data_IF_189374014982
#
_entry.id   IF_189374014982
#
_cell.length_a   1.000
_cell.length_b   1.000
_cell.length_c   1.000
_cell.angle_alpha   90.00
_cell.angle_beta   90.00
_cell.angle_gamma   90.00
#
_symmetry.space_group_name_H-M   'P 1'
#
loop_
_entity.id
_entity.type
_entity.pdbx_description
1 polymer ?
#
# COMPACT_ATOMS: atom_id res chain seq x y z
N UNK A 1 38.82 6.15 13.54
CA UNK A 1 37.61 5.12 13.94
C UNK A 1 37.89 3.79 13.84
N UNK A 2 37.52 2.91 14.92
CA UNK A 2 37.86 1.55 14.72
C UNK A 2 36.96 1.00 13.61
N UNK A 3 37.54 -0.20 13.13
CA UNK A 3 37.04 -0.91 12.27
C UNK A 3 35.64 -1.41 12.75
N UNK A 4 34.86 -1.71 12.32
CA UNK A 4 33.44 -2.83 12.47
C UNK A 4 33.24 -3.82 11.02
N UNK A 5 33.09 -5.22 11.76
CA UNK A 5 32.41 -5.71 11.01
C UNK A 5 31.23 -5.83 10.24
N UNK A 6 30.84 -6.37 9.06
CA UNK A 6 29.84 -5.85 7.48
C UNK A 6 28.50 -6.41 8.90
N UNK A 7 28.53 -7.24 9.74
CA UNK A 7 26.89 -7.69 10.52
C UNK A 7 27.21 -6.63 11.13
N UNK A 8 27.83 -5.60 12.08
CA UNK A 8 27.50 -4.78 12.95
C UNK A 8 27.21 -3.86 12.04
N UNK A 9 27.78 -3.30 11.22
CA UNK A 9 27.50 -2.49 9.78
C UNK A 9 25.71 -3.01 9.79
N UNK A 10 25.23 -3.67 9.53
CA UNK A 10 24.02 -3.56 8.84
C UNK A 10 23.35 -3.29 9.94
N UNK A 11 23.23 -3.73 11.63
CA UNK A 11 23.04 -3.38 12.74
C UNK A 11 22.82 -1.94 12.78
N UNK A 12 24.31 -1.21 12.60
CA UNK A 12 23.82 -0.01 12.33
C UNK A 12 23.08 0.86 10.98
N UNK A 13 23.47 0.29 10.51
CA UNK A 13 22.22 1.15 9.33
C UNK A 13 20.84 0.72 9.50
N UNK A 14 20.67 -0.20 10.19
CA UNK A 14 18.76 -0.21 10.59
C UNK A 14 18.45 0.96 11.74
N UNK A 15 19.69 1.26 12.29
CA UNK A 15 19.23 2.27 13.62
C UNK A 15 19.46 3.42 13.06
N UNK A 16 20.05 3.21 11.84
CA UNK A 16 20.35 4.99 11.19
C UNK A 16 18.95 4.87 10.09
N UNK A 17 18.16 4.35 9.82
CA UNK A 17 16.85 3.99 9.49
C UNK A 17 15.67 4.23 10.36
N UNK A 18 16.27 4.32 11.34
CA UNK A 18 15.10 4.18 12.93
C UNK A 18 14.13 2.70 12.57
N UNK A 19 15.15 1.87 12.51
CA UNK A 19 13.96 0.73 12.24
C UNK A 19 14.34 0.32 14.05
N UNK A 20 13.30 -0.47 14.57
CA UNK A 20 13.31 -0.46 15.79
C UNK A 20 12.59 -2.03 16.34
N UNK A 21 11.83 -2.68 14.83
CA UNK A 21 11.49 -4.36 15.13
C UNK A 21 11.60 -4.69 13.77
N UNK A 22 12.39 -5.87 13.77
CA UNK A 22 12.17 -6.91 12.64
C UNK A 22 11.55 -8.55 12.70
N UNK A 23 11.33 -8.54 11.78
CA UNK A 23 11.16 -9.98 11.98
C UNK A 23 11.65 -11.11 11.13
N UNK A 24 11.62 -12.02 11.52
CA UNK A 24 12.76 -12.97 10.86
C UNK A 24 12.85 -14.41 11.23
N UNK A 25 13.61 -15.71 11.09
CA UNK A 25 13.70 -16.47 10.92
C UNK A 25 15.51 -16.73 11.24
N UNK A 26 15.92 -17.05 12.11
CA UNK A 26 17.95 -17.04 11.93
C UNK A 26 18.03 -18.80 11.22
N UNK A 27 19.83 -18.55 10.75
CA UNK A 27 19.95 -19.71 9.83
C UNK A 27 21.43 -19.55 9.84
N UNK A 28 22.34 -20.54 9.11
CA UNK A 28 23.46 -20.33 9.04
C UNK A 28 24.15 -19.02 8.47
N UNK A 29 23.60 -18.78 7.56
CA UNK A 29 23.96 -17.77 6.55
C UNK A 29 23.89 -16.19 7.10
N UNK A 30 23.25 -16.25 7.86
CA UNK A 30 22.47 -14.81 8.55
C UNK A 30 23.09 -14.65 9.86
N UNK A 31 23.67 -16.08 10.80
CA UNK A 31 23.94 -15.91 11.61
C UNK A 31 24.88 -14.54 12.20
N UNK A 32 25.74 -14.43 11.78
CA UNK A 32 26.63 -13.28 12.52
C UNK A 32 25.88 -11.74 12.41
N UNK A 33 24.67 -11.85 11.27
CA UNK A 33 23.78 -10.47 12.08
C UNK A 33 23.29 -10.90 13.00
N UNK A 34 22.50 -11.78 13.02
CA UNK A 34 21.94 -12.46 14.32
C UNK A 34 22.19 -12.19 16.31
N UNK A 35 23.50 -12.81 15.73
CA UNK A 35 25.21 -12.41 16.90
C UNK A 35 25.17 -10.99 17.21
N UNK A 36 25.12 -10.78 16.22
CA UNK A 36 25.57 -8.48 16.63
C UNK A 36 23.93 -7.55 16.79
N UNK A 37 22.89 -8.61 16.10
CA UNK A 37 21.25 -8.43 16.31
C UNK A 37 20.98 -8.44 18.24
N UNK A 38 21.37 -9.52 19.16
CA UNK A 38 21.64 -9.38 20.29
C UNK A 38 22.10 -8.96 21.30
N UNK A 39 23.38 -8.10 21.00
CA UNK A 39 23.95 -7.25 21.28
C UNK A 39 23.36 -6.00 21.37
N UNK A 40 22.25 -5.63 20.33
CA UNK A 40 21.13 -4.67 20.58
C UNK A 40 19.36 -4.75 20.35
N UNK A 41 19.62 -5.74 21.10
CA UNK A 41 18.36 -6.08 21.56
C UNK A 41 17.65 -5.49 22.18
N UNK A 42 17.78 -4.31 22.95
CA UNK A 42 17.66 -2.53 23.81
C UNK A 42 17.20 -1.74 22.67
N UNK A 43 17.39 -1.98 21.41
CA UNK A 43 16.97 -0.79 20.31
C UNK A 43 16.59 -1.59 19.52
N UNK A 44 16.80 -3.10 19.24
CA UNK A 44 15.99 -3.57 18.32
C UNK A 44 15.24 -4.59 18.17
N UNK A 45 14.09 -4.80 18.61
CA UNK A 45 13.19 -5.90 18.93
C UNK A 45 12.97 -6.81 17.69
N UNK A 46 13.44 -8.15 17.87
CA UNK A 46 13.26 -8.84 16.94
C UNK A 46 12.37 -10.16 17.19
N UNK A 47 11.17 -9.91 16.38
CA UNK A 47 9.58 -11.00 16.34
C UNK A 47 10.51 -12.19 15.19
N UNK A 48 10.50 -13.49 16.67
CA UNK A 48 10.96 -14.68 15.82
C UNK A 48 9.88 -15.27 15.25
N UNK A 49 9.71 -15.22 13.87
CA UNK A 49 8.68 -16.14 13.41
C UNK A 49 8.56 -17.70 13.34
N UNK A 50 7.57 -18.64 12.74
CA UNK A 50 7.68 -19.70 12.47
C UNK A 50 7.69 -20.15 11.03
N UNK A 51 7.93 -18.79 10.08
CA UNK A 51 8.38 -20.01 8.57
C UNK A 51 9.06 -18.18 7.89
N UNK A 52 9.91 -17.84 7.34
CA UNK A 52 10.43 -16.70 6.34
C UNK A 52 8.68 -15.74 5.76
N UNK A 53 8.02 -16.77 4.94
CA UNK A 53 6.73 -16.29 4.55
C UNK A 53 6.17 -15.11 5.70
N UNK A 54 5.91 -16.01 7.12
CA UNK A 54 5.41 -15.20 7.74
C UNK A 54 5.88 -13.89 8.31
N UNK A 55 7.11 -13.83 7.94
CA UNK A 55 7.86 -12.48 9.06
C UNK A 55 7.97 -11.79 7.76
N UNK A 56 7.38 -11.80 6.38
CA UNK A 56 7.39 -10.91 5.60
C UNK A 56 5.90 -9.98 5.44
N UNK A 57 4.60 -11.40 6.10
CA UNK A 57 3.68 -10.60 6.05
C UNK A 57 3.30 -10.01 7.18
N UNK A 58 4.03 -10.58 8.14
CA UNK A 58 3.90 -9.51 9.99
C UNK A 58 4.93 -8.21 9.21
N UNK A 59 5.78 -8.10 8.48
CA UNK A 59 6.18 -6.42 7.64
C UNK A 59 5.88 -5.83 7.17
N UNK A 60 4.78 -6.29 6.14
CA UNK A 60 3.87 -5.90 5.31
C UNK A 60 2.65 -5.04 6.56
N UNK A 61 1.85 -6.07 7.02
CA UNK A 61 1.21 -5.44 7.95
C UNK A 61 1.80 -4.19 9.44
N UNK A 62 2.88 -4.59 9.47
CA UNK A 62 3.66 -3.34 10.44
C UNK A 62 3.85 -2.11 9.20
N UNK A 63 4.12 -1.96 8.05
CA UNK A 63 4.40 -1.42 7.20
C UNK A 63 2.69 -0.42 6.91
N UNK A 64 2.29 -1.08 6.46
CA UNK A 64 0.80 -0.55 6.09
C UNK A 64 0.15 0.13 7.41
N UNK A 65 -0.07 -0.22 8.35
CA UNK A 65 -0.34 0.38 9.93
C UNK A 65 0.59 1.76 10.56
N UNK A 66 2.03 1.15 10.05
CA UNK A 66 2.93 2.21 10.95
C UNK A 66 3.11 3.52 9.81
N UNK A 67 3.28 3.09 8.33
CA UNK A 67 3.74 4.08 7.28
C UNK A 67 4.92 4.09 6.99
N UNK A 68 5.60 3.39 8.21
CA UNK A 68 7.57 2.52 8.01
C UNK A 68 7.84 1.53 7.14
N UNK A 69 9.06 1.66 6.97
CA UNK A 69 9.67 0.32 5.82
C UNK A 69 9.45 -0.92 7.11
N UNK A 70 9.25 -2.02 6.56
CA UNK A 70 8.49 -2.92 7.02
C UNK A 70 10.04 -3.82 6.78
N UNK A 71 10.59 -4.43 7.81
CA UNK A 71 12.04 -5.23 7.54
C UNK A 71 11.78 -6.36 7.80
N UNK A 72 12.29 -7.58 7.23
CA UNK A 72 12.52 -9.24 7.49
C UNK A 72 13.96 -9.69 7.03
N UNK A 73 13.96 -10.68 7.97
CA UNK A 73 15.17 -11.31 8.00
C UNK A 73 15.45 -12.74 7.35
N UNK A 74 16.13 -13.17 6.86
CA UNK A 74 16.59 -14.74 6.51
C UNK A 74 17.86 -15.28 6.14
N UNK A 75 17.73 -16.86 6.49
CA UNK A 75 18.88 -17.31 5.74
C UNK A 75 18.89 -17.34 4.30
N UNK A 76 20.04 -18.00 3.73
CA UNK A 76 20.02 -18.36 2.44
C UNK A 76 18.91 -19.35 1.92
N UNK A 77 19.09 -19.71 0.75
CA UNK A 77 18.44 -20.88 -0.24
C UNK A 77 17.16 -21.07 0.45
N UNK A 78 16.78 -22.35 0.72
CA UNK A 78 15.07 -22.32 1.40
C UNK A 78 14.45 -21.13 2.45
N UNK A 79 15.48 -20.33 3.44
CA UNK A 79 14.88 -18.86 4.26
C UNK A 79 14.54 -18.01 2.96
N UNK A 80 15.35 -17.81 1.92
CA UNK A 80 15.61 -16.80 1.03
C UNK A 80 14.31 -17.18 0.11
N UNK A 81 14.33 -18.57 -0.51
CA UNK A 81 13.09 -18.24 -1.27
C UNK A 81 11.95 -18.32 -0.58
N UNK A 82 11.93 -18.71 0.47
CA UNK A 82 10.69 -19.01 1.53
C UNK A 82 10.08 -16.87 1.70
N UNK A 83 10.80 -16.10 1.28
CA UNK A 83 10.06 -14.47 1.21
C UNK A 83 9.67 -14.10 -0.10
N UNK A 84 10.23 -15.10 -1.18
CA UNK A 84 9.24 -14.99 -2.51
C UNK A 84 7.92 -14.23 -2.02
N UNK A 85 6.44 -15.30 -2.13
CA UNK A 85 5.27 -14.93 -1.73
C UNK A 85 5.21 -13.36 -1.24
N UNK A 86 5.72 -13.25 0.11
CA UNK A 86 5.55 -12.04 0.48
C UNK A 86 6.21 -10.91 0.07
N UNK A 87 7.40 -11.22 -0.87
CA UNK A 87 7.83 -9.98 -1.53
C UNK A 87 6.66 -9.71 -2.72
N UNK A 88 5.90 -10.83 -3.08
CA UNK A 88 5.72 -10.22 -4.68
C UNK A 88 4.26 -9.81 -4.61
N UNK A 89 3.53 -10.28 -3.31
CA UNK A 89 2.65 -9.47 -2.31
C UNK A 89 2.83 -8.24 -2.09
N UNK A 90 3.95 -7.71 -1.75
CA UNK A 90 4.23 -6.43 -1.15
C UNK A 90 4.62 -5.51 -2.33
N UNK A 91 4.69 -6.69 -3.69
CA UNK A 91 5.19 -5.55 -4.67
C UNK A 91 4.07 -5.14 -5.64
N UNK A 92 2.66 -6.25 -5.34
CA UNK A 92 1.41 -6.03 -5.90
C UNK A 92 0.58 -4.86 -5.36
N UNK A 93 0.61 -4.93 -3.82
CA UNK A 93 0.46 -3.69 -3.30
C UNK A 93 1.02 -2.68 -2.70
N UNK A 94 2.22 -2.53 -2.94
CA UNK A 94 2.95 -1.02 -3.21
C UNK A 94 3.70 -1.03 -1.76
N UNK A 95 3.86 -2.18 -0.52
CA UNK A 95 3.89 -1.91 0.51
C UNK A 95 5.88 -1.94 0.80
N UNK A 96 5.74 -0.83 1.47
CA UNK A 96 7.38 -0.76 1.71
C UNK A 96 7.87 -1.79 2.81
N UNK A 97 8.97 -2.33 1.80
CA UNK A 97 9.75 -3.56 2.39
C UNK A 97 11.13 -3.45 2.34
N UNK A 98 12.20 -3.91 2.86
CA UNK A 98 13.53 -4.16 2.87
C UNK A 98 13.64 -5.69 3.17
N UNK A 99 14.00 -6.70 3.07
CA UNK A 99 14.30 -8.07 2.90
C UNK A 99 15.97 -8.40 2.91
N UNK A 100 16.36 -9.02 3.92
CA UNK A 100 17.73 -8.97 4.21
C UNK A 100 17.93 -10.46 4.13
N UNK A 101 18.51 -10.99 3.11
CA UNK A 101 19.05 -12.47 3.28
C UNK A 101 20.63 -12.64 3.65
N UNK A 102 21.07 -14.21 3.77
CA UNK A 102 22.03 -14.11 4.01
C UNK A 102 22.41 -15.16 3.12
N UNK A 103 23.75 -14.96 2.85
CA UNK A 103 24.28 -15.90 1.42
C UNK A 103 25.64 -16.77 1.93
N UNK A 104 25.98 -17.62 1.10
CA UNK A 104 27.30 -18.41 1.48
C UNK A 104 28.65 -17.28 0.75
N UNK A 105 29.49 -17.82 1.27
CA UNK A 105 30.74 -16.91 1.04
C UNK A 105 31.07 -16.67 -0.33
N UNK A 106 31.14 -15.57 -1.02
CA UNK A 106 31.48 -15.03 -2.19
C UNK A 106 32.55 -15.71 -2.92
N UNK A 107 33.00 -16.76 -2.61
CA UNK A 107 33.95 -17.34 -3.40
C UNK A 107 33.39 -18.75 -3.90
N UNK A 108 32.39 -18.92 -3.66
CA UNK A 108 31.01 -20.38 -3.71
C UNK A 108 30.33 -20.09 -4.39
N UNK A 109 29.68 -18.76 -4.37
CA UNK A 109 29.01 -18.45 -5.60
C UNK A 109 28.71 -19.06 -6.92
N UNK A 110 27.66 -19.75 -7.41
CA UNK A 110 27.76 -20.56 -8.80
C UNK A 110 28.46 -21.95 -8.65
N UNK A 111 28.44 -22.54 -7.21
CA UNK A 111 29.18 -23.83 -6.82
C UNK A 111 28.13 -24.96 -6.87
N UNK A 112 26.81 -24.46 -6.86
CA UNK A 112 25.78 -25.41 -6.04
C UNK A 112 26.10 -25.70 -4.53
N UNK A 113 26.78 -24.53 -3.98
CA UNK A 113 26.90 -25.10 -2.37
C UNK A 113 25.81 -25.23 -1.39
N UNK A 114 25.94 -25.76 -0.30
CA UNK A 114 24.98 -26.00 0.81
C UNK A 114 24.29 -24.85 0.98
N UNK A 115 22.40 -24.69 0.27
CA UNK A 115 21.92 -23.70 0.68
C UNK A 115 22.52 -22.43 -0.06
N UNK A 116 23.02 -22.84 -1.31
CA UNK A 116 22.84 -21.54 -2.18
C UNK A 116 21.88 -21.21 -3.03
N UNK A 117 21.35 -20.31 -3.34
CA UNK A 117 19.96 -19.93 -4.13
C UNK A 117 20.70 -18.97 -4.55
N UNK A 118 20.45 -18.59 -6.12
CA UNK A 118 20.19 -17.13 -6.66
C UNK A 118 18.81 -16.25 -6.52
N UNK A 119 18.84 -15.93 -5.17
CA UNK A 119 18.04 -15.50 -4.88
C UNK A 119 17.82 -13.89 -5.33
N UNK A 120 18.84 -13.50 -5.68
CA UNK A 120 19.01 -12.04 -6.93
C UNK A 120 17.92 -11.91 -8.20
N UNK A 121 18.18 -13.18 -9.03
CA UNK A 121 17.52 -13.60 -10.01
C UNK A 121 16.06 -13.84 -9.34
N UNK A 122 15.49 -15.03 -8.70
CA UNK A 122 14.17 -15.07 -8.12
C UNK A 122 13.71 -13.45 -7.91
N UNK A 123 14.01 -12.73 -7.24
CA UNK A 123 13.53 -11.70 -6.47
C UNK A 123 13.36 -10.51 -7.94
N UNK A 124 14.15 -10.24 -8.98
CA UNK A 124 14.05 -9.26 -9.61
C UNK A 124 12.73 -9.04 -10.25
N UNK A 125 11.65 -9.69 -10.63
CA UNK A 125 10.52 -10.18 -11.37
C UNK A 125 9.41 -9.41 -10.02
N UNK A 126 10.22 -9.45 -8.87
CA UNK A 126 8.77 -9.22 -7.90
C UNK A 126 9.59 -8.12 -7.26
N UNK A 127 10.62 -7.35 -7.00
CA UNK A 127 11.04 -6.28 -6.15
C UNK A 127 10.87 -5.03 -7.42
N UNK A 128 10.73 -4.05 -6.34
CA UNK A 128 11.41 -2.37 -6.78
C UNK A 128 13.19 -2.69 -6.88
N UNK A 129 13.89 -3.29 -6.60
CA UNK A 129 15.22 -3.69 -6.49
C UNK A 129 15.56 -4.48 -5.93
N UNK A 130 16.80 -5.59 -6.25
CA UNK A 130 17.58 -6.21 -5.08
C UNK A 130 18.89 -6.03 -5.53
N UNK A 131 20.22 -6.61 -4.38
CA UNK A 131 20.83 -6.26 -4.62
C UNK A 131 22.24 -7.62 -3.74
N UNK A 132 23.14 -7.78 -4.34
CA UNK A 132 24.07 -8.88 -3.48
C UNK A 132 25.24 -8.28 -3.15
N UNK A 133 25.48 -7.96 -1.95
CA UNK A 133 26.49 -7.21 -1.17
C UNK A 133 27.61 -8.86 -1.11
N UNK A 134 29.17 -8.11 -1.63
CA UNK A 134 30.35 -8.87 -1.25
C UNK A 134 30.99 -8.25 -0.76
N UNK A 135 31.06 -7.16 -0.20
CA UNK A 135 32.01 -6.46 0.68
C UNK A 135 31.48 -5.57 1.65
N UNK A 136 31.71 -5.74 3.05
CA UNK A 136 31.37 -4.69 4.02
C UNK A 136 31.26 -3.53 3.61
N UNK A 137 32.03 -3.14 2.97
CA UNK A 137 32.41 -1.78 2.50
C UNK A 137 30.93 -1.18 1.68
N UNK A 138 30.29 -2.10 1.13
CA UNK A 138 29.48 -1.80 0.37
C UNK A 138 28.07 -1.74 1.14
N UNK A 139 27.58 -2.05 2.72
CA UNK A 139 26.76 -2.00 3.52
C UNK A 139 26.18 -0.76 3.52
N UNK A 140 26.36 0.46 4.16
CA UNK A 140 26.11 2.06 4.43
C UNK A 140 25.67 1.82 3.11
N UNK A 141 26.26 2.07 1.97
CA UNK A 141 25.62 2.58 1.06
C UNK A 141 24.19 1.89 0.24
N UNK A 142 24.75 0.62 0.10
CA UNK A 142 23.27 -0.43 -0.30
C UNK A 142 22.07 -0.14 0.44
N UNK A 143 22.06 0.05 1.62
CA UNK A 143 21.22 0.37 3.02
C UNK A 143 20.44 1.30 2.96
N UNK A 144 21.41 2.11 2.65
CA UNK A 144 20.54 3.79 2.29
C UNK A 144 19.78 3.87 0.76
N UNK A 145 19.99 3.35 -0.13
CA UNK A 145 19.54 3.14 -1.55
C UNK A 145 18.32 2.18 -1.36
N UNK A 146 18.31 0.74 -0.34
CA UNK A 146 17.73 -0.29 -0.18
C UNK A 146 16.31 1.03 0.59
N UNK A 147 16.57 1.82 1.36
CA UNK A 147 15.57 2.15 2.03
C UNK A 147 14.94 3.64 1.35
N UNK A 148 15.52 4.18 0.77
CA UNK A 148 15.02 5.04 -0.29
C UNK A 148 14.69 4.76 -1.41
N UNK A 149 14.50 3.54 -2.07
CA UNK A 149 13.84 2.98 -2.93
C UNK A 149 12.73 2.51 -2.42
N UNK A 150 12.73 1.57 -1.49
CA UNK A 150 11.63 1.30 -0.79
C UNK A 150 10.18 2.03 -0.41
N UNK A 151 10.95 3.18 -0.01
CA UNK A 151 9.87 4.13 0.31
C UNK A 151 9.35 5.43 -0.26
N UNK A 152 9.92 5.62 -1.51
CA UNK A 152 10.20 6.44 -2.36
C UNK A 152 9.32 5.99 -4.04
N UNK A 153 8.41 7.26 -4.46
CA UNK A 153 7.28 6.84 -5.77
C UNK A 153 6.43 6.15 -5.54
N UNK A 154 5.79 5.10 -6.19
CA UNK A 154 5.22 4.22 -5.51
C UNK A 154 5.77 2.96 -4.60
N UNK A 155 5.86 2.99 -3.72
CA UNK A 155 6.18 2.01 -2.68
C UNK A 155 6.74 0.73 -2.89
N UNK A 156 7.32 -0.35 -2.63
CA UNK A 156 7.78 -1.83 -2.53
C UNK A 156 8.68 -2.07 -2.06
N UNK A 157 9.09 -3.73 -1.93
CA UNK A 157 9.98 -4.19 -1.51
C UNK A 157 11.29 -4.03 -2.22
N UNK A 158 12.12 -4.32 -1.55
CA UNK A 158 13.51 -4.25 -1.99
C UNK A 158 14.18 -5.93 -1.36
N UNK A 159 15.29 -6.32 -1.73
CA UNK A 159 15.82 -7.37 -1.33
C UNK A 159 17.15 -6.99 -1.51
N UNK A 160 18.22 -7.29 -0.19
CA UNK A 160 19.84 -7.00 -0.17
C UNK A 160 20.00 -8.69 0.31
N UNK A 161 20.96 -8.87 -0.24
CA UNK A 161 21.50 -10.70 -0.13
C UNK A 161 23.14 -10.23 0.00
N UNK A 162 23.49 -10.41 1.36
CA UNK A 162 24.62 -10.54 2.02
C UNK A 162 25.73 -11.91 2.03
N UNK A 163 26.80 -11.96 1.41
CA UNK A 163 27.47 -13.20 1.44
C UNK A 163 28.31 -13.06 2.94
N UNK A 164 28.29 -14.48 3.31
CA UNK A 164 29.15 -14.90 4.67
C UNK A 164 30.51 -14.18 4.68
N UNK A 165 31.16 -14.01 4.07
CA UNK A 165 32.72 -12.69 3.96
C UNK A 165 32.15 -11.71 4.47
N UNK A 166 31.24 -11.00 3.72
CA UNK A 166 31.00 -9.63 3.75
C UNK A 166 30.52 -9.42 5.08
N UNK A 167 29.57 -9.91 5.57
CA UNK A 167 29.37 -10.07 6.95
C UNK A 167 30.68 -10.31 8.69
N UNK A 168 31.72 -11.44 7.88
CA UNK A 168 32.71 -10.93 9.01
C UNK A 168 33.84 -10.03 8.58
N UNK A 169 33.75 -9.63 7.18
CA UNK A 169 35.17 -9.00 7.01
C UNK A 169 34.87 -7.24 7.95
N UNK A 170 36.00 -6.68 7.97
CA UNK A 170 35.99 -5.76 8.74
C UNK A 170 36.36 -4.06 7.67
N UNK A 171 35.21 -3.36 8.06
CA UNK A 171 35.23 -2.09 7.37
C UNK A 171 34.99 -0.73 8.01
N UNK A 172 35.43 0.31 7.27
CA UNK A 172 35.01 1.68 7.95
C UNK A 172 33.71 2.45 7.96
N UNK A 173 33.28 2.20 9.14
CA UNK A 173 31.63 2.67 8.93
C UNK A 173 31.15 3.89 8.59
N UNK A 174 30.62 4.31 7.54
CA UNK A 174 29.82 5.91 7.59
C UNK A 174 28.90 5.54 6.44
N UNK A 175 27.63 5.99 7.54
CA UNK A 175 26.05 6.19 6.76
C UNK A 175 26.14 7.57 6.37
N UNK A 176 25.17 7.72 5.29
CA UNK A 176 25.02 9.11 4.74
C UNK A 176 23.45 8.41 4.20
N UNK A 177 22.49 8.93 4.77
CA UNK A 177 21.23 8.75 4.63
C UNK A 177 21.17 9.96 2.86
N UNK A 178 20.16 9.12 1.49
CA UNK A 178 20.22 9.64 0.59
C UNK A 178 18.56 10.80 0.31
N UNK A 179 18.84 11.34 -0.39
CA UNK A 179 17.84 11.88 -0.56
C UNK A 179 17.18 11.85 -2.82
N UNK A 180 18.18 10.88 -3.10
CA UNK A 180 18.18 10.85 -4.49
C UNK A 180 19.17 9.63 -4.80
N UNK A 181 18.61 9.61 -6.10
CA UNK A 181 19.31 8.31 -6.80
C UNK A 181 19.41 9.16 -8.47
N UNK A 182 20.27 9.10 -8.65
CA UNK A 182 20.78 10.33 -10.27
C UNK A 182 19.83 9.35 -11.44
N UNK A 183 19.53 7.94 -11.13
CA UNK A 183 19.26 6.86 -12.53
C UNK A 183 17.61 6.77 -11.84
N UNK A 184 17.22 7.56 -10.82
CA UNK A 184 15.76 7.05 -10.54
C UNK A 184 15.07 8.29 -9.86
N UNK A 185 13.97 8.64 -10.70
CA UNK A 185 12.90 9.62 -10.53
C UNK A 185 12.06 9.21 -9.64
N UNK A 186 11.63 9.23 -8.31
CA UNK A 186 10.65 9.23 -7.60
C UNK A 186 9.55 8.95 -8.00
N UNK A 187 9.19 10.10 -7.97
CA UNK A 187 7.98 11.30 -8.80
C UNK A 187 8.23 11.78 -9.89
N UNK A 188 7.05 11.61 -10.71
CA UNK A 188 7.27 12.70 -11.99
C UNK A 188 6.98 14.11 -11.49
N UNK A 189 7.54 14.69 -12.41
CA UNK A 189 6.97 16.30 -12.28
C UNK A 189 5.86 16.33 -12.88
N UNK A 190 5.01 17.16 -12.27
CA UNK A 190 3.57 18.15 -12.61
C UNK A 190 3.48 18.65 -13.63
N UNK A 191 2.63 18.19 -14.74
CA UNK A 191 2.38 18.83 -15.80
C UNK A 191 0.92 19.77 -15.91
N UNK A 192 1.30 21.00 -15.62
CA UNK A 192 0.13 21.78 -15.40
C UNK A 192 -0.94 22.28 -16.46
N UNK A 193 -0.44 21.50 -17.74
CA UNK A 193 -1.56 21.33 -18.85
C UNK A 193 -2.65 20.42 -18.61
N UNK A 194 -2.07 19.38 -18.11
CA UNK A 194 -2.47 18.24 -17.61
C UNK A 194 -3.80 18.63 -17.02
N UNK A 195 -3.94 19.16 -15.34
CA UNK A 195 -3.97 19.58 -14.57
C UNK A 195 -5.13 20.52 -15.10
N UNK A 196 -5.03 21.54 -16.02
CA UNK A 196 -6.11 22.15 -16.95
C UNK A 196 -6.99 21.74 -17.51
N UNK A 197 -6.81 20.37 -17.91
CA UNK A 197 -7.42 19.54 -19.32
C UNK A 197 -8.34 18.41 -18.12
N UNK A 198 -7.53 18.12 -17.31
CA UNK A 198 -9.03 17.70 -16.32
C UNK A 198 -9.72 18.59 -15.42
N UNK A 199 -9.21 19.41 -15.20
CA UNK A 199 -10.49 20.66 -14.51
C UNK A 199 -11.45 21.18 -15.36
N UNK A 200 -11.06 20.83 -16.70
CA UNK A 200 -11.79 21.43 -17.66
C UNK A 200 -12.56 20.54 -17.84
N UNK A 201 -12.59 19.08 -17.88
CA UNK A 201 -13.89 18.11 -18.19
C UNK A 201 -14.63 17.99 -17.06
N UNK A 202 -13.83 17.63 -15.87
CA UNK A 202 -14.30 17.61 -14.37
C UNK A 202 -15.69 19.06 -14.03
N UNK A 203 -14.92 20.20 -14.50
CA UNK A 203 -16.11 21.40 -14.15
C UNK A 203 -17.23 21.35 -15.42
N UNK A 204 -17.11 20.63 -16.24
CA UNK A 204 -18.38 20.47 -17.66
C UNK A 204 -18.91 19.51 -17.36
N UNK A 205 -18.49 18.40 -16.56
CA UNK A 205 -19.02 16.65 -16.38
C UNK A 205 -20.47 17.01 -15.21
N UNK A 206 -21.31 16.08 -16.33
CA UNK A 206 -22.88 15.65 -15.66
C UNK A 206 -23.10 14.97 -14.65
N UNK A 207 -22.18 13.76 -14.81
CA UNK A 207 -22.62 12.99 -14.26
C UNK A 207 -21.29 12.25 -13.66
N UNK A 208 -20.56 13.02 -12.95
CA UNK A 208 -19.05 12.52 -12.73
C UNK A 208 -19.17 11.79 -11.29
N UNK A 209 -17.86 11.02 -11.45
CA UNK A 209 -17.41 10.06 -10.41
C UNK A 209 -15.97 10.40 -10.14
N UNK A 210 -15.67 9.79 -8.33
CA UNK A 210 -14.56 9.97 -8.34
C UNK A 210 -14.16 8.95 -8.20
N UNK A 211 -13.26 7.73 -7.94
CA UNK A 211 -12.87 6.73 -8.06
C UNK A 211 -11.37 6.95 -7.17
N UNK A 212 -10.88 6.66 -5.93
CA UNK A 212 -9.86 6.29 -5.04
C UNK A 212 -9.56 5.08 -4.67
N UNK A 213 -8.01 5.12 -4.86
CA UNK A 213 -7.50 3.86 -4.44
C UNK A 213 -6.25 4.01 -3.03
N UNK A 214 -5.57 3.37 -2.50
CA UNK A 214 -4.61 3.09 -1.84
C UNK A 214 -3.89 4.36 -1.96
N UNK A 215 -3.57 4.46 -3.48
CA UNK A 215 -2.63 5.67 -3.27
C UNK A 215 -2.97 7.06 -2.94
N UNK A 216 -4.07 7.18 -2.64
CA UNK A 216 -4.41 8.65 -1.29
C UNK A 216 -3.55 8.46 0.00
N UNK A 217 -4.16 7.43 0.20
CA UNK A 217 -3.21 7.05 1.86
C UNK A 217 -2.13 6.99 1.64
N UNK A 218 -1.33 6.07 0.78
CA UNK A 218 0.15 6.11 0.79
C UNK A 218 0.87 7.77 0.30
N UNK A 219 0.01 8.28 -0.63
CA UNK A 219 0.96 9.64 -0.20
C UNK A 219 -0.10 10.58 0.73
N UNK A 220 -0.59 10.09 1.88
CA UNK A 220 -0.61 11.32 2.86
C UNK A 220 -1.93 12.27 2.26
N UNK A 221 -3.02 12.04 1.51
CA UNK A 221 -3.43 13.07 0.42
C UNK A 221 -5.14 12.69 1.11
N UNK A 222 -5.50 12.15 1.95
CA UNK A 222 -6.70 12.53 2.68
C UNK A 222 -7.81 13.65 2.68
N UNK A 223 -6.75 14.23 3.42
CA UNK A 223 -7.33 15.85 3.60
C UNK A 223 -7.77 16.80 1.90
N UNK A 224 -6.72 16.32 1.07
CA UNK A 224 -6.71 17.16 -0.06
C UNK A 224 -7.96 16.43 -0.88
N UNK A 225 -7.89 15.11 -0.97
CA UNK A 225 -9.21 14.58 -1.63
C UNK A 225 -10.66 15.17 -0.54
N UNK A 226 -10.39 15.23 0.35
CA UNK A 226 -12.09 15.18 1.13
C UNK A 226 -12.26 16.62 1.03
N UNK A 227 -11.20 17.76 0.88
CA UNK A 227 -11.31 18.99 0.11
C UNK A 227 -11.65 19.40 -1.61
N UNK A 228 -11.17 18.50 -2.07
CA UNK A 228 -12.23 17.99 -3.53
C UNK A 228 -12.89 17.03 -3.72
N UNK A 229 -13.29 16.59 -3.23
CA UNK A 229 -14.69 15.85 -3.40
C UNK A 229 -15.68 17.11 -2.96
N UNK A 230 -15.87 17.42 -1.71
CA UNK A 230 -16.46 19.01 -1.11
C UNK A 230 -16.67 19.70 -1.93
N UNK A 231 -15.18 20.12 -2.80
CA UNK A 231 -15.50 21.78 -3.57
C UNK A 231 -16.53 21.01 -4.82
N UNK A 232 -15.65 20.06 -5.07
CA UNK A 232 -16.63 19.47 -6.40
C UNK A 232 -18.08 18.93 -6.48
N UNK A 233 -18.41 18.82 -5.59
CA UNK A 233 -19.46 18.23 -4.95
C UNK A 233 -19.83 17.08 -5.80
N UNK A 234 -18.83 16.46 -6.18
CA UNK A 234 -19.02 14.76 -6.89
C UNK A 234 -19.04 13.66 -5.79
N UNK A 235 -20.32 12.76 -6.11
CA UNK A 235 -20.08 11.12 -5.91
C UNK A 235 -18.59 10.61 -5.31
N UNK A 236 -18.20 10.34 -4.48
CA UNK A 236 -17.41 9.66 -4.46
C UNK A 236 -16.85 7.84 -3.90
N UNK A 237 -16.49 6.75 -4.95
CA UNK A 237 -16.48 5.22 -4.24
C UNK A 237 -15.06 5.31 -4.00
N UNK A 238 -14.96 3.87 -3.22
CA UNK A 238 -13.28 3.96 -3.23
C UNK A 238 -13.05 1.69 -3.51
N UNK A 239 -12.13 1.95 -4.10
CA UNK A 239 -11.63 0.74 -3.93
C UNK A 239 -10.85 0.06 -2.35
N UNK A 240 -10.59 -1.24 -2.59
CA UNK A 240 -11.08 -2.00 -1.17
C UNK A 240 -9.34 -1.48 -0.11
N UNK A 241 -8.54 -1.14 -0.59
CA UNK A 241 -7.12 -0.57 -0.46
C UNK A 241 -6.97 0.84 -0.19
N UNK A 242 -8.14 1.68 -0.78
CA UNK A 242 -8.52 2.97 -0.20
C UNK A 242 -9.54 3.03 0.88
N UNK A 243 -10.02 2.26 1.18
CA UNK A 243 -10.60 2.48 2.29
C UNK A 243 -10.33 3.09 3.39
N UNK A 244 -10.98 3.88 4.09
CA UNK A 244 -10.53 5.06 4.94
C UNK A 244 -10.05 6.18 5.01
N UNK A 245 -10.24 6.39 3.65
CA UNK A 245 -9.19 7.94 3.04
C UNK A 245 -10.30 8.85 3.23
N UNK A 246 -11.85 8.17 3.14
CA UNK A 246 -12.81 9.44 3.24
C UNK A 246 -13.86 8.53 4.22
N UNK A 247 -14.18 9.09 5.26
CA UNK A 247 -15.67 8.42 6.33
C UNK A 247 -16.73 8.39 5.49
N UNK A 248 -17.20 6.84 5.91
CA UNK A 248 -18.29 6.15 5.52
C UNK A 248 -19.49 7.59 5.74
N UNK A 249 -19.31 7.71 6.85
CA UNK A 249 -20.68 8.82 7.16
C UNK A 249 -20.49 9.98 5.91
N UNK A 250 -19.33 10.40 5.64
CA UNK A 250 -19.32 11.50 4.70
C UNK A 250 -20.43 11.43 3.64
N UNK A 251 -21.20 12.44 3.48
CA UNK A 251 -22.54 12.14 2.62
C UNK A 251 -22.34 11.92 0.79
N UNK A 252 -21.11 12.39 0.42
CA UNK A 252 -20.52 12.19 -0.61
C UNK A 252 -19.88 10.68 -0.98
N UNK A 253 -19.58 10.00 0.61
CA UNK A 253 -19.06 8.77 -0.19
C UNK A 253 -19.82 7.95 -0.37
N UNK A 254 -20.33 7.28 -1.56
CA UNK A 254 -21.27 6.68 -2.40
C UNK A 254 -20.89 4.79 -2.14
N UNK A 255 -19.76 4.40 -1.38
CA UNK A 255 -19.41 3.17 -1.22
C UNK A 255 -18.29 2.28 -2.12
N UNK A 256 -18.07 1.27 -1.87
CA UNK A 256 -16.96 0.49 -2.53
C UNK A 256 -17.38 0.09 -3.87
N UNK A 257 -16.15 0.44 -4.82
CA UNK A 257 -16.34 0.00 -6.14
C UNK A 257 -15.95 -1.47 -6.45
N UNK A 258 -16.33 -2.11 -7.16
CA UNK A 258 -15.49 -3.50 -7.35
C UNK A 258 -16.23 -4.57 -7.40
N UNK A 259 -15.60 -6.10 -7.41
CA UNK A 259 -16.29 -7.33 -7.46
C UNK A 259 -17.36 -7.69 -6.40
N UNK A 260 -16.77 -7.16 -5.36
CA UNK A 260 -17.51 -7.42 -3.77
C UNK A 260 -17.78 -5.92 -3.31
N UNK A 261 -17.81 -5.03 -4.20
CA UNK A 261 -18.43 -3.57 -3.94
C UNK A 261 -20.21 -3.16 -4.07
N UNK A 262 -20.43 -2.00 -3.44
CA UNK A 262 -21.57 -1.64 -3.31
C UNK A 262 -22.42 -1.81 -4.72
N UNK A 263 -23.63 -1.56 -4.69
CA UNK A 263 -24.42 -1.96 -5.91
C UNK A 263 -24.41 -0.70 -6.66
N UNK A 264 -24.82 0.29 -5.94
CA UNK A 264 -24.83 1.67 -6.39
C UNK A 264 -23.67 2.41 -7.81
N UNK A 265 -22.34 2.71 -6.99
CA UNK A 265 -21.17 2.84 -7.73
C UNK A 265 -20.79 1.15 -8.64
N UNK A 266 -21.36 0.55 -9.19
CA UNK A 266 -20.87 -0.91 -9.78
C UNK A 266 -21.92 -0.40 -10.70
N UNK A 267 -23.02 0.13 -10.59
CA UNK A 267 -23.91 0.25 -12.21
C UNK A 267 -23.99 1.70 -12.42
N UNK A 268 -23.33 2.40 -11.63
CA UNK A 268 -23.23 4.16 -12.29
C UNK A 268 -22.25 4.40 -12.31
N UNK A 269 -20.83 3.62 -12.27
CA UNK A 269 -19.57 3.67 -13.21
C UNK A 269 -20.03 3.73 -14.66
N UNK A 270 -20.75 2.56 -14.99
CA UNK A 270 -21.18 2.88 -16.42
C UNK A 270 -22.32 3.46 -16.99
N UNK A 271 -22.57 4.66 -16.14
CA UNK A 271 -23.61 5.65 -16.52
C UNK A 271 -23.13 6.96 -15.99
N UNK A 272 -21.76 7.04 -15.61
CA UNK A 272 -21.04 8.61 -15.44
C UNK A 272 -20.52 8.94 -16.90
N UNK A 273 -20.35 10.22 -16.78
CA UNK A 273 -19.85 11.52 -18.39
C UNK A 273 -18.24 11.13 -17.69
N UNK A 274 -17.71 11.52 -16.43
CA UNK A 274 -16.47 11.49 -16.14
C UNK A 274 -15.82 10.58 -15.14
N UNK A 275 -15.25 9.39 -15.42
CA UNK A 275 -14.36 9.08 -14.58
C UNK A 275 -13.38 9.63 -13.78
N UNK A 276 -12.86 10.12 -12.75
CA UNK A 276 -11.62 10.43 -11.87
C UNK A 276 -11.41 9.28 -10.88
N UNK A 277 -9.98 8.61 -11.89
CA UNK A 277 -9.41 7.83 -10.71
C UNK A 277 -8.49 8.70 -9.98
N UNK A 278 -8.05 7.80 -8.89
CA UNK A 278 -6.99 8.57 -7.70
C UNK A 278 -6.43 7.77 -7.18
N UNK A 279 -5.07 7.52 -7.27
CA UNK A 279 -4.46 6.49 -6.77
C UNK A 279 -4.64 5.52 -7.01
N UNK A 280 -5.48 4.65 -8.29
CA UNK A 280 -5.83 3.37 -8.18
C UNK A 280 -5.31 2.73 -9.28
N UNK A 281 -4.84 1.48 -9.48
CA UNK A 281 -4.63 0.81 -10.83
C UNK A 281 -5.96 0.29 -11.86
N UNK A 282 -7.17 0.74 -11.56
CA UNK A 282 -7.62 -0.34 -12.60
C UNK A 282 -7.56 -1.96 -12.62
N UNK A 283 -7.69 -2.48 -11.86
CA UNK A 283 -7.05 -3.37 -11.84
C UNK A 283 -8.47 -4.53 -11.96
N UNK A 284 -8.31 -6.22 -12.22
CA UNK A 284 -9.17 -6.65 -12.67
C UNK A 284 -10.78 -6.86 -11.63
N UNK A 285 -10.52 -6.78 -10.16
CA UNK A 285 -11.20 -6.98 -9.39
C UNK A 285 -12.07 -5.95 -9.10
N UNK A 286 -11.74 -4.14 -9.70
CA UNK A 286 -12.73 -3.26 -9.50
C UNK A 286 -13.22 -3.13 -11.27
N UNK A 287 -12.03 -3.22 -12.44
CA UNK A 287 -13.18 -2.88 -13.47
C UNK A 287 -13.60 -4.54 -13.94
N UNK A 288 -13.64 -5.51 -13.61
CA UNK A 288 -14.33 -6.30 -14.33
C UNK A 288 -13.51 -7.04 -16.23
N UNK A 289 -14.88 -7.35 -16.71
CA UNK A 289 -14.65 -6.88 -18.00
C UNK A 289 -13.97 -5.59 -18.95
N UNK A 290 -12.83 -5.66 -18.69
CA UNK A 290 -12.47 -4.11 -19.44
C UNK A 290 -12.89 -3.35 -20.39
N UNK A 291 -13.49 -4.74 -21.41
CA UNK A 291 -13.98 -3.95 -22.41
C UNK A 291 -15.51 -3.63 -22.37
N UNK A 292 -15.94 -3.41 -21.41
CA UNK A 292 -17.10 -3.37 -20.91
C UNK A 292 -17.42 -1.95 -19.50
N UNK A 293 -16.29 -1.97 -19.18
CA UNK A 293 -15.72 -0.61 -18.34
C UNK A 293 -15.74 0.61 -18.68
N UNK A 294 -16.76 1.28 -18.14
CA UNK A 294 -16.49 2.88 -18.30
C UNK A 294 -16.62 3.52 -19.34
N UNK A 295 -17.14 2.55 -20.79
CA UNK A 295 -16.78 2.83 -22.46
C UNK A 295 -17.40 4.51 -22.58
N UNK A 296 -18.47 4.72 -21.79
CA UNK A 296 -19.10 6.08 -22.31
C UNK A 296 -18.58 7.03 -21.28
N UNK A 297 -17.28 7.14 -20.42
CA UNK A 297 -16.79 8.35 -19.75
C UNK A 297 -15.63 8.35 -20.57
N UNK A 298 -15.14 9.96 -20.28
CA UNK A 298 -13.73 10.29 -20.46
C UNK A 298 -13.16 9.94 -19.08
N UNK A 299 -11.98 9.46 -19.34
CA UNK A 299 -11.57 9.32 -18.12
C UNK A 299 -10.01 9.80 -17.86
N UNK A 300 -9.83 11.07 -15.86
CA UNK A 300 -8.81 11.34 -15.65
C UNK A 300 -8.19 10.41 -14.57
N UNK A 301 -7.05 10.19 -14.53
CA UNK A 301 -6.06 9.53 -14.45
C UNK A 301 -4.51 9.69 -13.19
N UNK A 302 -4.95 10.54 -12.16
CA UNK A 302 -4.32 10.50 -11.00
C UNK A 302 -3.08 9.70 -10.54
N UNK A 303 -1.98 9.41 -11.05
CA UNK A 303 -1.09 8.58 -11.03
C UNK A 303 0.54 8.74 -10.52
N UNK A 304 1.31 8.58 -9.56
CA UNK A 304 2.43 8.29 -9.38
C UNK A 304 3.27 7.37 -10.39
N UNK A 305 2.94 6.87 -10.31
CA UNK A 305 3.52 5.55 -11.43
C UNK A 305 2.93 5.70 -13.38
N UNK A 306 3.87 6.22 -14.24
CA UNK A 306 3.67 6.37 -15.21
C UNK A 306 3.08 5.05 -16.06
N UNK A 307 3.70 3.93 -15.44
CA UNK A 307 3.74 2.36 -15.65
C UNK A 307 2.09 1.54 -15.81
N UNK A 308 1.31 2.33 -14.74
CA UNK A 308 0.11 2.42 -14.55
C UNK A 308 -1.36 2.99 -15.67
N UNK A 309 -0.47 4.18 -16.83
CA UNK A 309 -1.20 4.69 -17.13
C UNK A 309 -1.28 4.03 -18.52
N UNK A 310 -2.57 3.65 -18.72
CA UNK A 310 -2.97 3.26 -20.25
C UNK A 310 -2.80 1.67 -20.34
N UNK A 311 -2.49 0.72 -18.44
CA UNK A 311 -1.92 -0.47 -19.13
C UNK A 311 -3.28 -1.42 -18.99
N UNK A 312 -4.37 -0.70 -18.65
CA UNK A 312 -5.38 -1.70 -18.49
C UNK A 312 -6.62 -1.55 -18.89
N UNK A 313 -6.84 0.19 -18.73
CA UNK A 313 -7.90 1.03 -19.30
C UNK A 313 -7.10 2.28 -20.18
N UNK A 314 -7.80 2.65 -20.86
CA UNK A 314 -7.21 4.12 -21.98
C UNK A 314 -8.44 5.37 -20.89
N UNK A 315 -7.32 6.18 -20.78
CA UNK A 315 -7.37 7.50 -20.36
C UNK A 315 -7.48 8.25 -21.43
N UNK A 316 -8.29 9.32 -21.17
CA UNK A 316 -8.06 10.65 -21.73
C UNK A 316 -7.54 11.91 -21.09
N UNK A 317 -7.38 11.52 -19.88
CA UNK A 317 -6.16 13.01 -19.44
C UNK A 317 -4.97 11.76 -18.07
N UNK A 318 -4.23 11.90 -18.39
CA UNK A 318 -3.17 11.37 -17.24
C UNK A 318 -2.56 12.47 -16.30
N UNK A 319 -2.89 12.56 -15.41
CA UNK A 319 -2.30 13.68 -14.09
C UNK A 319 -0.87 12.88 -13.81
N UNK A 320 0.35 12.69 -14.08
CA UNK A 320 1.19 12.31 -13.42
C UNK A 320 1.79 13.04 -12.22
N UNK A 321 1.84 12.37 -11.16
CA UNK A 321 2.74 13.18 -9.59
C UNK A 321 2.32 12.05 -8.90
N UNK A 322 2.78 12.95 -7.30
CA UNK A 322 2.19 12.75 -5.92
C UNK A 322 0.46 13.14 -5.83
N UNK A 323 -0.21 12.16 -5.34
CA UNK A 323 -1.57 12.51 -5.01
C UNK A 323 -2.07 13.62 -4.50
N UNK A 324 -0.98 14.00 -3.63
CA UNK A 324 -1.09 15.26 -2.47
C UNK A 324 -0.95 16.49 -3.63
N UNK A 325 0.27 16.19 -4.16
CA UNK A 325 0.46 17.38 -4.99
C UNK A 325 -0.11 18.09 -6.02
N UNK A 326 -0.60 17.09 -6.66
CA UNK A 326 -1.82 16.91 -7.60
C UNK A 326 -3.09 17.38 -7.64
N UNK A 327 -3.73 16.56 -6.29
CA UNK A 327 -5.12 17.11 -5.61
C UNK A 327 -4.89 19.09 -5.35
N UNK A 328 -3.48 19.02 -4.78
CA UNK A 328 -3.84 20.89 -4.53
C UNK A 328 -3.40 21.49 -5.73
N UNK A 329 -3.10 21.43 -6.66
CA UNK A 329 -2.64 22.10 -8.09
C UNK A 329 -4.49 21.96 -8.30
N UNK A 330 -5.03 20.90 -8.92
CA UNK A 330 -6.60 20.93 -9.25
C UNK A 330 -7.66 21.45 -8.66
N UNK A 331 -7.62 21.28 -7.63
CA UNK A 331 -7.98 22.70 -6.24
C UNK A 331 -7.92 23.44 -6.74
N UNK A 332 -7.15 24.33 -7.07
CA UNK A 332 -6.84 25.78 -7.20
C UNK A 332 -8.21 26.16 -8.43
N UNK A 333 -8.02 25.31 -9.46
CA UNK A 333 -9.41 25.79 -10.65
C UNK A 333 -10.43 25.00 -10.66
N UNK A 334 -10.57 23.66 -9.98
CA UNK A 334 -11.79 23.25 -9.49
C UNK A 334 -13.15 24.49 -9.20
N UNK A 335 -13.80 24.18 -9.69
CA UNK A 335 -15.07 25.04 -9.25
C UNK A 335 -15.78 24.63 -8.42
N UNK A 336 -16.72 24.91 -7.68
CA UNK A 336 -17.64 24.56 -6.76
C UNK A 336 -19.32 24.58 -7.32
N UNK A 337 -19.46 23.24 -7.38
CA UNK A 337 -20.53 22.45 -8.17
C UNK A 337 -21.25 21.43 -7.09
N UNK A 338 -22.58 21.15 -7.22
CA UNK A 338 -23.28 20.40 -6.75
C UNK A 338 -24.13 19.50 -7.44
N UNK A 339 -24.15 17.89 -7.61
CA UNK A 339 -24.13 17.42 -8.52
C UNK A 339 -25.76 16.64 -7.73
N UNK A 340 -26.88 17.14 -6.99
CA UNK A 340 -27.65 16.41 -6.47
C UNK A 340 -28.44 15.53 -7.41
N UNK A 341 -28.87 15.63 -7.58
CA UNK A 341 -29.93 14.75 -8.53
C UNK A 341 -28.87 13.89 -9.55
N UNK A 342 -27.44 13.83 -9.73
CA UNK A 342 -26.84 12.39 -9.98
C UNK A 342 -26.40 12.08 -8.52
N UNK A 343 -25.80 11.88 -7.36
CA UNK A 343 -26.25 11.58 -6.75
C UNK A 343 -27.06 11.43 -5.59
N UNK A 344 -28.82 11.71 -5.65
CA UNK A 344 -29.70 11.17 -5.59
C UNK A 344 -29.89 9.73 -6.28
N UNK A 345 -29.49 9.00 -7.42
CA UNK A 345 -29.24 8.04 -8.05
C UNK A 345 -28.38 7.45 -7.07
N UNK A 346 -27.57 7.45 -6.68
CA UNK A 346 -26.83 6.89 -5.59
C UNK A 346 -27.09 6.18 -4.43
N UNK A 347 -27.76 7.12 -3.99
CA UNK A 347 -29.19 7.15 -2.57
C UNK A 347 -29.77 6.00 -3.01
N UNK A 348 -31.30 6.19 -4.23
CA UNK A 348 -32.03 5.37 -4.67
C UNK A 348 -31.56 3.40 -4.71
N UNK A 349 -29.98 3.31 -5.52
CA UNK A 349 -29.80 2.40 -5.74
C UNK A 349 -29.13 1.70 -4.18
N UNK A 350 -28.85 2.40 -3.38
CA UNK A 350 -28.19 1.64 -1.64
C UNK A 350 -29.32 1.61 -1.31
N UNK A 351 -30.24 2.24 -1.44
CA UNK A 351 -31.75 1.86 -0.52
C UNK A 351 -32.39 0.68 -1.39
N UNK A 352 -32.20 0.09 -2.53
CA UNK A 352 -32.66 -1.19 -2.74
C UNK A 352 -31.52 -2.42 -2.51
N UNK A 353 -30.40 -1.90 -2.91
CA UNK A 353 -29.16 -2.99 -1.57
C UNK A 353 -29.42 -2.75 -0.43
N UNK A 354 -29.95 -2.40 0.29
CA UNK A 354 -29.76 -2.16 1.99
C UNK A 354 -31.35 -3.56 1.88
N UNK A 355 -32.31 -2.79 1.38
CA UNK A 355 -33.55 -3.97 1.84
C UNK A 355 -33.11 -4.70 1.02
N UNK A 356 -32.61 -5.32 0.34
CA UNK A 356 -32.29 -6.46 -0.75
C UNK A 356 -31.23 -7.45 -0.13
N UNK A 357 -30.30 -7.19 0.47
CA UNK A 357 -29.02 -7.72 1.18
C UNK A 357 -28.80 -7.59 2.60
N UNK A 358 -28.08 -6.13 2.57
CA UNK A 358 -27.53 -6.17 3.59
C UNK A 358 -28.30 -6.04 5.14
N UNK A 359 -29.49 -5.71 4.86
CA UNK A 359 -30.50 -5.77 5.72
C UNK A 359 -30.94 -6.85 6.51
N UNK A 360 -31.14 -8.19 5.79
CA UNK A 360 -31.30 -9.42 5.89
C UNK A 360 -29.91 -10.07 6.48
N UNK A 361 -28.73 -9.56 6.43
CA UNK A 361 -27.56 -10.13 6.66
C UNK A 361 -26.94 -9.91 8.12
N UNK A 362 -27.57 -8.49 7.87
CA UNK A 362 -27.61 -7.91 9.69
C UNK A 362 -28.71 -8.03 10.71
N UNK A 363 -29.99 -8.60 9.79
CA UNK A 363 -30.83 -8.82 10.83
C UNK A 363 -31.11 -10.63 10.57
N UNK A 364 -30.96 -11.68 10.58
CA UNK A 364 -31.08 -12.91 9.79
C UNK A 364 -32.45 -13.55 10.60
N UNK A 365 -33.34 -14.05 9.94
CA UNK A 365 -34.33 -14.52 10.15
C UNK A 365 -34.21 -16.24 10.71
N UNK A 366 -33.24 -16.26 10.26
CA UNK A 366 -32.90 -18.31 10.23
C UNK A 366 -32.30 -18.39 11.82
N UNK A 367 -32.09 -19.75 11.92
CA UNK A 367 -31.38 -19.82 12.97
C UNK A 367 -29.67 -20.16 12.85
N UNK A 368 -29.19 -20.08 14.08
CA UNK A 368 -27.30 -20.32 14.14
C UNK A 368 -26.66 -18.08 13.56
N UNK A 369 -25.83 -18.43 13.40
CA UNK A 369 -24.64 -17.29 13.34
C UNK A 369 -24.67 -17.30 11.93
N UNK A 370 -24.80 -15.80 11.62
CA UNK A 370 -24.60 -15.17 10.50
C UNK A 370 -23.17 -14.40 10.30
N UNK A 371 -22.56 -14.35 9.32
CA UNK A 371 -21.15 -13.10 9.24
C UNK A 371 -21.64 -12.17 9.27
N UNK A 372 -23.03 -11.71 9.10
CA UNK A 372 -23.24 -10.32 9.09
C UNK A 372 -23.62 -9.86 10.40
N UNK A 373 -24.44 -11.02 11.46
CA UNK A 373 -24.70 -10.62 12.57
C UNK A 373 -22.80 -10.58 13.73
N UNK A 374 -22.03 -11.42 13.00
CA UNK A 374 -20.66 -11.10 13.63
C UNK A 374 -20.23 -9.71 13.26
N UNK A 375 -20.24 -9.08 12.37
CA UNK A 375 -19.52 -7.56 12.11
C UNK A 375 -20.65 -7.04 12.43
N UNK A 376 -21.76 -7.11 12.68
CA UNK A 376 -22.29 -6.11 13.77
C UNK A 376 -22.04 -5.87 15.15
N UNK A 377 -21.79 -7.42 16.07
CA UNK A 377 -21.31 -6.97 16.84
C UNK A 377 -20.43 -6.74 17.40
N UNK A 378 -19.32 -7.24 16.42
CA UNK A 378 -18.18 -6.13 16.71
C UNK A 378 -17.83 -4.56 16.69
N UNK A 379 -18.66 -4.23 15.59
CA UNK A 379 -18.87 -2.72 15.49
C UNK A 379 -19.66 -2.20 16.64
N UNK A 380 -20.32 -2.88 17.32
CA UNK A 380 -20.96 -2.57 18.69
C UNK A 380 -20.62 -2.63 19.69
N UNK A 381 -19.39 -4.11 19.74
CA UNK A 381 -18.73 -4.16 21.21
C UNK A 381 -17.45 -2.75 21.36
N UNK A 382 -17.21 -2.74 19.38
CA UNK A 382 -16.14 -1.69 19.84
C UNK A 382 -16.46 -0.25 19.42
N UNK A 383 -17.79 -0.20 19.84
CA UNK A 383 -18.16 1.07 19.19
C UNK A 383 -17.45 1.99 17.86
N UNK A 384 -17.31 1.18 17.30
CA UNK A 384 -16.66 0.58 15.44
C UNK A 384 -15.36 1.57 16.00
N UNK A 385 -14.57 1.34 16.90
CA UNK A 385 -13.47 1.67 17.20
C UNK A 385 -12.06 0.10 17.15
N UNK A 386 -12.24 -0.37 15.78
CA UNK A 386 -11.08 -1.58 16.07
C UNK A 386 -10.79 -1.26 14.91
N UNK A 387 -9.57 -1.68 14.36
CA UNK A 387 -8.73 -2.26 13.44
C UNK A 387 -9.32 -3.35 12.80
N UNK A 388 -9.97 -3.75 11.46
CA UNK A 388 -10.65 -4.91 11.31
C UNK A 388 -8.97 -5.43 9.88
N UNK A 389 -8.84 -6.86 10.27
CA UNK A 389 -7.58 -7.58 10.10
C UNK A 389 -8.14 -8.81 9.27
N UNK A 390 -8.00 -8.87 8.33
CA UNK A 390 -9.34 -10.05 7.58
C UNK A 390 -8.04 -10.78 6.73
N UNK A 391 -7.96 -11.93 6.57
CA UNK A 391 -7.68 -12.72 5.30
C UNK A 391 -8.69 -12.90 4.02
N UNK A 392 -8.25 -12.90 3.02
CA UNK A 392 -8.93 -12.78 1.55
C UNK A 392 -10.04 -14.37 2.07
N UNK A 393 -11.36 -14.00 1.40
CA UNK A 393 -12.45 -14.94 1.80
C UNK A 393 -13.59 -13.75 1.97
N UNK A 394 -14.81 -14.97 2.05
CA UNK A 394 -16.17 -14.24 2.38
C UNK A 394 -16.42 -13.31 3.45
N UNK A 395 -15.44 -13.65 4.95
CA UNK A 395 -15.41 -12.74 5.79
C UNK A 395 -15.15 -10.95 5.79
N UNK A 396 -14.39 -11.13 4.57
CA UNK A 396 -13.65 -9.79 3.83
C UNK A 396 -14.50 -9.17 3.22
N UNK A 397 -15.32 -9.81 2.15
CA UNK A 397 -16.52 -9.34 1.41
C UNK A 397 -17.74 -8.70 2.56
N UNK A 398 -18.12 -9.71 3.31
CA UNK A 398 -18.90 -9.47 4.78
C UNK A 398 -18.47 -7.76 5.78
N UNK A 399 -17.57 -7.85 5.67
CA UNK A 399 -16.67 -7.00 6.74
C UNK A 399 -17.03 -5.50 5.78
N UNK A 400 -16.29 -5.70 4.17
CA UNK A 400 -16.34 -4.55 3.64
C UNK A 400 -18.29 -3.80 3.34
N UNK A 401 -18.83 -5.06 3.59
CA UNK A 401 -20.23 -4.61 2.99
C UNK A 401 -20.75 -3.86 4.69
N UNK A 402 -20.90 -4.81 5.22
CA UNK A 402 -21.79 -4.52 6.61
C UNK A 402 -20.88 -3.93 7.51
N UNK A 403 -19.50 -3.43 7.90
CA UNK A 403 -18.78 -2.96 9.17
C UNK A 403 -19.52 -1.57 8.41
N UNK A 404 -20.34 -0.62 9.11
CA UNK A 404 -20.37 0.66 9.27
C UNK A 404 -19.26 1.56 9.95
N UNK A 405 -18.01 1.94 9.30
CA UNK A 405 -17.08 2.86 9.70
C UNK A 405 -17.97 4.27 10.48
N UNK A 406 -18.16 3.78 11.04
CA UNK A 406 -19.07 5.29 12.29
C UNK A 406 -18.54 6.28 12.87
N UNK A 407 -17.51 5.86 13.14
CA UNK A 407 -16.83 7.28 14.01
C UNK A 407 -16.75 8.15 13.71
N UNK A 408 -16.34 9.23 13.24
CA UNK A 408 -15.63 10.34 13.17
C UNK A 408 -14.38 10.19 13.98
N UNK A 409 -13.29 9.90 13.75
CA UNK A 409 -11.92 10.34 14.49
C UNK A 409 -11.80 11.79 13.94
N UNK A 410 -12.95 12.82 13.34
CA UNK A 410 -12.87 13.98 13.41
C UNK A 410 -13.78 14.97 14.17
N UNK A 411 -14.31 14.15 14.63
CA UNK A 411 -14.51 15.48 16.19
C UNK A 411 -14.15 15.45 17.70
N UNK A 412 -12.85 14.80 18.17
CA UNK A 412 -12.37 14.64 18.96
C UNK A 412 -11.45 15.98 18.65
N UNK A 413 -11.01 17.05 18.90
CA UNK A 413 -10.04 18.10 18.65
C UNK A 413 -9.14 17.22 19.62
N UNK A 414 -8.44 17.06 19.81
CA UNK A 414 -6.88 17.01 20.24
C UNK A 414 -5.61 15.47 19.21
N UNK A 415 -4.84 16.17 19.05
CA UNK A 415 -3.64 15.81 18.15
C UNK A 415 -2.90 14.85 18.78
N UNK A 416 -3.31 14.12 17.64
CA UNK A 416 -2.52 12.64 17.20
C UNK A 416 -3.22 12.06 16.63
N UNK A 417 -3.25 12.19 15.58
CA UNK A 417 -4.15 11.75 14.06
C UNK A 417 -3.10 10.79 13.71
N UNK A 418 -3.18 9.43 14.12
CA UNK A 418 -2.76 8.05 13.67
C UNK A 418 -3.75 7.07 13.28
N UNK A 419 -4.46 7.84 12.09
CA UNK A 419 -5.21 7.27 11.05
C UNK A 419 -6.36 6.90 11.61
N UNK A 420 -7.53 7.23 10.68
CA UNK A 420 -8.40 6.45 10.26
C UNK A 420 -8.62 4.72 10.29
N UNK A 421 -9.17 4.26 10.61
CA UNK A 421 -9.15 2.87 10.75
C UNK A 421 -9.26 1.89 9.45
N UNK A 422 -7.95 1.22 9.18
CA UNK A 422 -7.65 0.33 7.77
C UNK A 422 -8.15 -1.34 7.80
N UNK A 423 -9.18 -1.43 7.08
CA UNK A 423 -8.65 -2.83 6.73
C UNK A 423 -7.82 -3.07 5.83
N UNK A 424 -6.68 -4.15 6.57
CA UNK A 424 -5.37 -4.31 6.03
C UNK A 424 -6.05 -6.52 6.08
#
# INVERSE_FOLDING_TARGET
MSKITGSEAVIKCLLEEQVDIIYGYPGGAIMPVYDELYKYQDKIHHVLTRHEQGATHTAQGFARISGRVGVAIATSGPGATNLVTGLADAQIDSTPMVCITGQVSSHLLGSDAFQETDIIGISTPITKWNYQITKASEIPEIFAKAFYIAKSGRPGPVLIDITKDAQFEKTNFSYKKIDGIRSYKAVPKINLEDIKLAAELINNAKKPLIVWGQGVILGNAEKELIKFVEKSGIPAAWTILGASAIPTSHPLNVGMLGMHGNYAPNILTNECDVLIAIGMRFDDRVTGDVNRYAKQAKIIHFEIDPAEVNKNIEVDVAVLGDAKQTLNEILKITENKSHKKWHAKFKELYEIEYKKVIHDDLNPKKEGLTMGEVMKEINIQTKGDAAIVSDVGQHQMIACSCLLYTSDAADEGLGVDLGGRRII
#
